data_IF_827425888951
#
_entry.id   IF_827425888951
#
_cell.length_a   1.000
_cell.length_b   1.000
_cell.length_c   1.000
_cell.angle_alpha   90.00
_cell.angle_beta   90.00
_cell.angle_gamma   90.00
#
_symmetry.space_group_name_H-M   'P 1'
#
loop_
_entity.id
_entity.type
_entity.pdbx_description
1 polymer ?
#
# COMPACT_ATOMS: atom_id res chain seq x y z
N UNK A 1 27.55 8.40 13.06
CA UNK A 1 27.38 8.04 12.32
C UNK A 1 28.33 7.96 10.87
N UNK A 2 28.62 9.52 9.97
CA UNK A 2 29.26 9.45 9.25
C UNK A 2 30.79 9.32 9.40
N UNK A 3 31.20 9.86 10.71
CA UNK A 3 32.78 9.57 11.30
C UNK A 3 33.28 8.58 11.83
N UNK A 4 31.58 7.45 12.36
CA UNK A 4 32.02 6.04 12.66
C UNK A 4 32.22 5.15 11.45
N UNK A 5 31.28 5.49 10.18
CA UNK A 5 31.26 4.11 9.24
C UNK A 5 32.54 4.39 8.36
N UNK A 6 33.31 2.92 8.66
CA UNK A 6 34.32 2.82 7.78
C UNK A 6 34.51 2.51 6.17
N UNK A 7 32.87 1.89 5.97
CA UNK A 7 33.07 1.50 4.84
C UNK A 7 31.99 2.69 4.10
N UNK A 8 31.60 2.22 2.69
CA UNK A 8 30.68 2.91 2.10
C UNK A 8 29.13 3.48 3.30
N UNK A 9 28.45 4.48 3.19
CA UNK A 9 27.25 4.88 3.51
C UNK A 9 26.02 4.51 2.44
N UNK A 10 25.05 4.17 3.13
CA UNK A 10 23.60 3.97 2.19
C UNK A 10 22.70 4.42 2.98
N UNK A 11 22.44 5.88 2.47
CA UNK A 11 21.30 6.83 3.21
C UNK A 11 20.04 6.82 2.53
N UNK A 12 19.40 5.72 3.13
CA UNK A 12 17.80 6.15 2.83
C UNK A 12 16.58 6.91 3.19
N UNK A 13 15.83 7.57 2.27
CA UNK A 13 14.87 8.88 2.90
C UNK A 13 13.81 8.70 1.83
N UNK A 14 12.86 9.41 2.57
CA UNK A 14 11.66 10.30 1.59
C UNK A 14 12.20 11.22 0.44
N UNK A 15 12.26 11.31 -0.51
CA UNK A 15 12.73 12.20 -1.64
C UNK A 15 12.65 13.50 -1.39
N UNK A 16 11.16 13.35 -0.81
CA UNK A 16 10.50 15.28 -0.62
C UNK A 16 11.06 15.52 0.55
N UNK A 17 11.61 14.66 1.53
CA UNK A 17 12.31 15.33 2.58
C UNK A 17 13.38 16.17 1.96
N UNK A 18 13.33 17.60 1.83
CA UNK A 18 14.25 18.13 1.23
C UNK A 18 15.40 18.74 2.31
N UNK A 19 14.59 19.09 3.16
CA UNK A 19 15.40 19.18 4.63
C UNK A 19 16.42 18.24 5.30
N UNK A 20 16.30 17.15 5.16
CA UNK A 20 17.08 15.88 5.32
C UNK A 20 18.03 16.01 4.24
N UNK A 21 17.65 15.89 3.00
CA UNK A 21 18.64 15.81 2.06
C UNK A 21 19.83 16.75 1.86
N UNK A 22 19.69 17.86 2.27
CA UNK A 22 20.34 18.97 2.56
C UNK A 22 21.60 18.47 4.04
N UNK A 23 20.71 18.01 5.18
CA UNK A 23 21.35 17.38 6.09
C UNK A 23 22.68 16.64 5.60
N UNK A 24 22.27 15.30 5.23
CA UNK A 24 22.64 14.38 4.46
C UNK A 24 23.98 15.18 3.32
N UNK A 25 24.08 16.28 2.42
CA UNK A 25 24.43 16.47 1.40
C UNK A 25 25.48 17.65 2.38
N UNK A 26 25.59 17.89 3.37
CA UNK A 26 26.28 19.03 4.51
C UNK A 26 27.32 18.39 5.25
N UNK A 27 26.54 16.81 5.59
CA UNK A 27 27.18 16.62 6.46
C UNK A 27 28.53 15.10 5.66
N UNK A 28 27.88 14.66 4.55
CA UNK A 28 28.77 14.34 3.15
C UNK A 28 30.48 15.09 3.20
N UNK A 29 29.72 16.62 2.56
CA UNK A 29 30.83 17.41 2.24
C UNK A 29 31.89 17.60 3.32
N UNK A 30 31.38 17.87 4.78
CA UNK A 30 32.00 17.90 6.26
C UNK A 30 33.26 16.38 6.17
N UNK A 31 32.60 15.48 6.32
CA UNK A 31 33.10 14.64 6.05
C UNK A 31 33.95 14.12 4.64
N UNK A 32 34.27 14.83 3.95
CA UNK A 32 34.69 14.50 2.59
C UNK A 32 34.44 13.25 1.98
N UNK A 33 32.89 13.40 1.77
CA UNK A 33 32.16 11.99 1.28
C UNK A 33 31.47 12.66 -0.05
N UNK A 34 31.83 12.00 -1.36
CA UNK A 34 30.99 12.65 -2.25
C UNK A 34 29.56 11.65 -2.40
N UNK A 35 28.87 12.30 -3.25
CA UNK A 35 27.04 11.80 -3.05
C UNK A 35 26.72 11.37 -4.08
N UNK A 36 26.29 9.79 -3.99
CA UNK A 36 25.89 9.31 -5.42
C UNK A 36 24.11 9.15 -4.99
N UNK A 37 23.11 10.11 -6.23
CA UNK A 37 21.97 9.88 -5.69
C UNK A 37 21.16 8.77 -6.67
N UNK A 38 20.23 7.58 -5.88
CA UNK A 38 19.97 6.32 -6.79
C UNK A 38 18.22 6.90 -6.21
N UNK A 39 17.99 6.67 -7.73
CA UNK A 39 16.41 5.98 -7.95
C UNK A 39 15.54 7.56 -8.63
N UNK A 40 15.11 7.37 -9.10
CA UNK A 40 14.02 7.80 -10.15
C UNK A 40 13.17 9.67 -9.08
N UNK A 41 12.87 9.31 -8.75
CA UNK A 41 11.94 10.03 -7.16
C UNK A 41 13.02 10.84 -6.86
N UNK A 42 13.73 10.51 -6.31
CA UNK A 42 15.24 11.47 -5.21
C UNK A 42 15.93 12.06 -6.28
N UNK A 43 16.62 11.15 -7.91
CA UNK A 43 17.01 12.06 -8.57
C UNK A 43 16.49 13.37 -9.14
N UNK A 44 14.87 12.97 -9.32
CA UNK A 44 14.36 14.40 -10.08
C UNK A 44 13.53 15.23 -8.81
N UNK A 45 13.86 15.07 -7.23
CA UNK A 45 13.35 15.84 -6.00
C UNK A 45 14.53 17.06 -5.90
N UNK A 46 15.95 16.19 -5.96
CA UNK A 46 17.32 17.03 -5.91
C UNK A 46 17.45 18.10 -7.51
N UNK A 47 17.02 17.55 -7.91
CA UNK A 47 17.21 18.55 -9.24
C UNK A 47 16.49 19.68 -9.02
N UNK A 48 15.35 18.92 -9.00
CA UNK A 48 13.89 20.68 -8.61
C UNK A 48 14.32 20.99 -7.65
N UNK A 49 14.50 20.43 -6.51
CA UNK A 49 15.10 21.69 -4.87
C UNK A 49 16.56 22.64 -5.33
N UNK A 50 17.24 21.89 -5.90
CA UNK A 50 18.07 22.53 -6.09
C UNK A 50 18.25 23.89 -6.91
N UNK A 51 17.49 23.86 -8.03
CA UNK A 51 17.31 24.65 -8.89
C UNK A 51 15.81 26.04 -8.63
N UNK A 52 15.24 25.17 -7.92
CA UNK A 52 14.27 26.02 -6.98
C UNK A 52 15.03 26.59 -5.89
N UNK A 53 15.91 26.63 -5.10
CA UNK A 53 17.23 27.58 -4.32
C UNK A 53 16.61 26.37 -2.92
N UNK A 54 15.35 25.61 -2.33
CA UNK A 54 15.66 24.60 -1.37
C UNK A 54 16.29 23.59 -1.20
N UNK A 55 17.24 23.60 -2.12
CA UNK A 55 18.42 22.54 -1.88
C UNK A 55 19.65 23.23 -2.35
N UNK A 56 20.68 23.33 -1.66
CA UNK A 56 22.26 23.95 -1.69
C UNK A 56 23.02 22.43 -1.91
N UNK A 57 23.21 22.29 -3.34
CA UNK A 57 24.14 21.19 -3.81
C UNK A 57 26.07 21.87 -4.14
N UNK A 58 26.89 22.09 -3.32
CA UNK A 58 27.84 22.00 -3.71
C UNK A 58 28.68 21.55 -4.61
N UNK A 59 29.47 22.61 -5.53
CA UNK A 59 29.83 22.08 -6.63
C UNK A 59 30.69 21.26 -6.43
N UNK A 60 30.80 19.83 -7.68
CA UNK A 60 31.36 18.77 -7.41
C UNK A 60 31.39 17.76 -6.39
N UNK A 61 30.35 18.05 -5.29
CA UNK A 61 29.50 16.84 -3.84
C UNK A 61 29.06 16.10 -4.96
N UNK A 62 28.03 16.52 -5.66
CA UNK A 62 27.50 14.86 -6.41
C UNK A 62 28.27 14.43 -7.58
N UNK A 63 27.72 12.93 -7.55
CA UNK A 63 28.66 12.16 -8.84
C UNK A 63 27.54 11.24 -8.82
N UNK A 64 28.44 10.85 -10.27
CA UNK A 64 27.37 9.54 -11.03
C UNK A 64 27.70 8.54 -10.51
N UNK A 65 26.64 7.76 -11.46
CA UNK A 65 27.09 5.94 -10.67
C UNK A 65 28.38 5.80 -10.83
N UNK A 66 28.78 5.86 -12.26
CA UNK A 66 30.10 5.29 -12.38
C UNK A 66 31.63 5.90 -12.08
N UNK A 67 31.13 6.87 -11.92
CA UNK A 67 32.39 7.90 -11.02
C UNK A 67 32.33 7.20 -9.56
N UNK A 68 31.06 7.10 -8.95
CA UNK A 68 30.72 6.25 -7.43
C UNK A 68 31.66 5.14 -7.52
N UNK A 69 31.84 4.16 -8.70
CA UNK A 69 31.66 2.45 -8.97
C UNK A 69 33.52 2.72 -8.48
N UNK A 70 34.25 3.49 -8.66
CA UNK A 70 35.71 3.98 -9.01
C UNK A 70 36.37 4.63 -7.93
N UNK A 71 35.69 4.67 -6.39
CA UNK A 71 35.86 5.19 -5.36
C UNK A 71 35.95 4.48 -4.57
N UNK A 72 36.83 5.12 -3.35
CA UNK A 72 37.25 4.77 -2.48
C UNK A 72 36.06 4.47 -1.52
N UNK A 73 35.61 3.38 -0.61
CA UNK A 73 34.15 3.35 0.13
C UNK A 73 33.50 3.75 0.72
N UNK A 74 34.95 4.42 1.80
CA UNK A 74 34.81 5.50 2.82
C UNK A 74 35.08 7.13 1.87
N UNK A 75 34.67 7.23 0.87
CA UNK A 75 34.56 8.30 0.29
C UNK A 75 33.59 8.84 -0.48
N UNK A 76 32.57 7.85 -0.50
CA UNK A 76 31.05 7.98 -0.61
C UNK A 76 29.81 7.59 0.18
N UNK A 77 28.95 8.30 -0.08
CA UNK A 77 27.68 8.02 0.26
C UNK A 77 26.53 7.69 -0.85
N UNK A 78 25.64 6.33 -0.79
CA UNK A 78 24.85 6.73 -1.64
C UNK A 78 23.27 7.02 -0.79
N UNK A 79 22.72 8.04 -1.50
CA UNK A 79 21.43 8.80 -1.25
C UNK A 79 20.46 7.61 -1.94
N UNK A 80 19.28 6.73 -1.26
CA UNK A 80 19.15 5.96 -2.05
C UNK A 80 16.95 6.38 -1.62
N UNK A 81 16.58 5.66 -2.68
CA UNK A 81 14.92 5.34 -2.71
C UNK A 81 14.71 4.37 -1.53
N UNK A 82 13.65 4.01 -1.29
CA UNK A 82 13.02 2.42 -0.65
C UNK A 82 13.09 2.38 0.90
N UNK A 83 13.07 3.58 1.60
CA UNK A 83 12.84 3.56 2.90
C UNK A 83 11.90 2.55 3.78
N UNK A 84 10.63 2.15 2.52
CA UNK A 84 10.06 1.42 2.98
C UNK A 84 9.57 -0.12 2.43
N UNK A 85 10.67 -0.13 2.08
CA UNK A 85 11.01 -1.29 1.34
C UNK A 85 10.28 -1.93 0.30
N UNK A 86 9.78 -0.87 -0.55
CA UNK A 86 9.01 -1.10 -1.81
C UNK A 86 10.14 -2.02 -3.25
N UNK A 87 9.59 -2.86 -3.40
CA UNK A 87 10.29 -3.92 -3.87
C UNK A 87 11.50 -3.38 -5.32
N UNK A 88 10.59 -2.30 -5.69
CA UNK A 88 11.38 -1.95 -6.97
C UNK A 88 12.53 -0.79 -6.65
N UNK A 89 12.47 -0.43 -5.45
CA UNK A 89 13.26 0.67 -5.49
C UNK A 89 14.90 1.11 -4.96
N UNK A 90 15.63 1.21 -4.70
CA UNK A 90 16.88 1.22 -4.96
C UNK A 90 17.59 0.39 -3.79
N UNK A 91 17.09 0.48 -2.50
CA UNK A 91 17.51 0.41 -1.66
C UNK A 91 17.02 -1.85 -1.60
N UNK A 92 15.94 -2.37 -1.77
CA UNK A 92 15.71 -3.23 -1.77
C UNK A 92 16.05 -4.20 -2.61
N UNK A 93 16.41 -3.43 -3.94
CA UNK A 93 17.19 -4.12 -4.84
C UNK A 93 18.73 -4.19 -4.20
N UNK A 94 19.27 -3.11 -3.73
CA UNK A 94 20.45 -3.49 -3.68
C UNK A 94 20.28 -4.82 -2.49
N UNK A 95 19.85 -4.91 -1.37
CA UNK A 95 19.55 -5.62 -0.76
C UNK A 95 19.25 -7.23 -0.98
N UNK A 96 18.54 -7.77 -1.82
CA UNK A 96 17.73 -8.56 -2.07
C UNK A 96 18.63 -9.29 -3.16
N UNK A 97 19.08 -8.50 -4.79
CA UNK A 97 19.55 -8.70 -5.90
C UNK A 97 21.16 -7.87 -5.55
N UNK A 98 20.55 -7.03 -7.69
CA UNK A 98 21.53 -6.56 -7.26
C UNK A 98 21.07 -5.15 -8.45
N UNK A 99 21.28 -3.59 -7.81
CA UNK A 99 20.74 -2.93 -8.49
C UNK A 99 21.82 -1.80 -9.27
N UNK A 100 21.92 -2.22 -10.86
CA UNK A 100 22.34 -1.64 -11.47
C UNK A 100 24.14 -1.75 -11.50
N UNK A 101 24.21 -3.16 -10.91
CA UNK A 101 25.40 -4.01 -11.03
C UNK A 101 26.08 -3.84 -9.27
N UNK A 102 25.28 -2.86 -8.83
CA UNK A 102 25.99 -2.87 -7.23
C UNK A 102 24.82 -3.79 -6.02
N UNK A 103 25.51 -4.11 -5.13
CA UNK A 103 24.43 -4.83 -3.97
C UNK A 103 25.41 -4.49 -2.90
N UNK A 104 24.77 -3.93 -1.61
CA UNK A 104 25.32 -4.56 -0.37
C UNK A 104 25.62 -5.53 0.04
N UNK A 105 27.17 -5.18 0.81
CA UNK A 105 28.42 -6.05 1.35
C UNK A 105 29.02 -5.46 2.20
N UNK A 106 29.87 -6.75 2.99
CA UNK A 106 29.92 -6.65 4.18
C UNK A 106 31.02 -4.86 4.43
N UNK A 107 30.69 -5.08 6.10
CA UNK A 107 31.03 -3.13 6.02
C UNK A 107 30.81 -2.33 5.47
N UNK A 108 29.56 -2.18 4.94
CA UNK A 108 28.55 -0.93 4.41
C UNK A 108 27.51 -0.87 6.10
N UNK A 109 27.16 0.34 6.22
CA UNK A 109 26.26 1.25 6.79
C UNK A 109 25.31 1.64 5.84
N UNK A 110 24.10 1.05 6.31
CA UNK A 110 22.94 1.27 6.20
C UNK A 110 22.06 1.89 6.84
N UNK A 111 21.71 3.43 6.89
CA UNK A 111 20.79 4.34 7.20
C UNK A 111 19.14 4.48 7.22
N UNK A 112 18.51 4.17 7.62
CA UNK A 112 17.01 3.90 7.26
C UNK A 112 16.50 5.45 8.04
N UNK A 113 16.59 6.37 7.10
CA UNK A 113 16.37 7.95 7.93
C UNK A 113 14.60 7.70 7.90
N UNK A 114 13.93 7.30 8.07
CA UNK A 114 12.36 7.04 7.78
C UNK A 114 11.64 6.05 8.83
N UNK A 115 10.18 7.05 9.10
CA UNK A 115 9.47 6.05 10.28
C UNK A 115 8.97 5.10 9.82
N UNK A 116 8.64 3.37 10.10
CA UNK A 116 8.14 2.78 9.12
C UNK A 116 6.27 3.46 9.58
N UNK A 117 5.79 3.89 8.26
CA UNK A 117 4.63 3.66 7.55
C UNK A 117 3.37 2.17 7.81
N UNK A 118 2.18 2.48 8.70
CA UNK A 118 1.60 1.59 8.82
C UNK A 118 1.35 0.79 7.68
N UNK A 119 1.63 -0.51 8.15
CA UNK A 119 1.41 -1.96 7.25
C UNK A 119 2.83 -2.43 6.16
N UNK A 120 3.59 -1.38 6.15
CA UNK A 120 4.99 -1.89 5.86
C UNK A 120 6.22 -2.54 6.62
N UNK A 121 5.61 -2.56 7.54
CA UNK A 121 6.16 -3.32 8.83
C UNK A 121 7.31 -4.71 8.63
N UNK A 122 6.47 -5.74 7.52
CA UNK A 122 6.32 -6.71 7.55
C UNK A 122 7.53 -6.68 6.10
N UNK A 123 7.62 -5.50 5.41
CA UNK A 123 8.09 -5.54 4.12
C UNK A 123 9.35 -4.93 4.49
N UNK A 124 9.62 -4.28 5.36
CA UNK A 124 11.00 -3.40 5.80
C UNK A 124 11.35 -4.61 6.76
N UNK A 125 10.91 -5.19 7.03
CA UNK A 125 11.72 -6.29 8.27
C UNK A 125 12.19 -7.52 7.01
N UNK A 126 11.58 -7.41 6.27
CA UNK A 126 12.00 -8.76 5.35
C UNK A 126 13.81 -7.95 4.69
N UNK A 127 13.09 -6.54 4.29
CA UNK A 127 14.63 -6.04 3.61
C UNK A 127 15.69 -6.02 4.67
N UNK A 128 15.73 -5.71 5.31
CA UNK A 128 16.43 -5.06 6.89
C UNK A 128 17.11 -7.08 6.98
N UNK A 129 16.78 -8.25 6.72
CA UNK A 129 16.89 -9.11 7.37
C UNK A 129 18.03 -9.76 5.90
N UNK A 130 17.57 -8.67 4.54
CA UNK A 130 18.69 -9.50 3.17
C UNK A 130 19.94 -8.58 3.63
N UNK A 131 20.04 -7.56 4.07
CA UNK A 131 21.14 -6.73 4.54
C UNK A 131 22.14 -7.14 5.88
N UNK A 132 21.02 -7.55 6.61
CA UNK A 132 21.96 -8.93 7.87
C UNK A 132 22.55 -9.89 7.16
N UNK A 133 22.24 -10.03 6.08
CA UNK A 133 22.63 -11.68 5.67
C UNK A 133 24.01 -10.84 4.54
N UNK A 134 23.79 -9.80 3.93
CA UNK A 134 24.78 -9.34 3.43
C UNK A 134 26.04 -8.94 4.19
N UNK A 135 26.27 -9.33 5.48
CA UNK A 135 27.17 -8.51 6.68
C UNK A 135 26.93 -7.08 6.66
N UNK A 136 26.15 -6.52 6.42
CA UNK A 136 26.09 -4.82 6.60
C UNK A 136 25.39 -4.43 7.47
N UNK A 137 25.93 -3.10 8.43
CA UNK A 137 25.76 -2.64 9.67
C UNK A 137 23.99 -2.04 9.36
N UNK A 138 23.02 -2.16 10.25
CA UNK A 138 21.98 -0.99 10.00
C UNK A 138 21.39 -0.32 10.94
N UNK A 139 21.57 1.05 11.20
CA UNK A 139 20.88 2.08 11.70
C UNK A 139 19.72 2.44 11.40
N UNK A 140 18.95 1.77 12.30
CA UNK A 140 17.17 2.85 12.35
C UNK A 140 16.63 3.49 13.33
N UNK A 141 15.34 3.88 13.29
CA UNK A 141 14.52 4.76 14.34
C UNK A 141 15.08 4.20 15.71
N UNK A 142 14.78 3.15 16.25
CA UNK A 142 14.61 2.44 17.06
C UNK A 142 16.44 2.51 18.02
N UNK A 143 17.23 2.28 17.05
CA UNK A 143 18.58 2.22 17.83
C UNK A 143 18.97 3.75 17.86
N UNK A 144 18.82 4.62 16.86
CA UNK A 144 19.39 6.05 17.22
C UNK A 144 19.11 6.63 16.32
N UNK A 145 18.63 8.36 17.29
CA UNK A 145 17.42 9.23 16.18
C UNK A 145 18.05 9.98 14.92
N UNK A 146 17.45 9.04 14.17
CA UNK A 146 17.37 9.35 12.60
C UNK A 146 16.45 9.65 11.77
N UNK A 147 15.61 9.78 12.50
CA UNK A 147 14.38 10.74 11.93
C UNK A 147 13.23 11.32 12.92
N UNK A 148 12.36 12.21 12.42
CA UNK A 148 11.35 12.68 13.32
C UNK A 148 9.87 12.93 13.02
N UNK A 149 9.24 12.92 12.85
CA UNK A 149 7.70 13.17 12.12
C UNK A 149 7.81 14.38 11.59
N UNK A 150 7.18 14.52 10.24
CA UNK A 150 6.53 15.51 9.67
C UNK A 150 5.23 16.33 10.19
N UNK A 151 4.92 15.64 11.34
CA UNK A 151 3.53 16.33 11.88
C UNK A 151 3.67 16.41 13.43
N UNK A 152 2.92 17.74 14.03
CA UNK A 152 3.17 18.15 14.97
C UNK A 152 2.70 17.61 16.33
N UNK A 153 3.64 17.35 17.54
CA UNK A 153 2.58 16.32 18.26
C UNK A 153 2.38 16.89 19.36
N UNK A 154 1.14 16.61 20.44
CA UNK A 154 0.29 17.42 21.88
C UNK A 154 1.51 18.63 22.08
N UNK A 155 2.43 19.20 21.94
CA UNK A 155 2.96 20.32 22.15
C UNK A 155 3.28 21.33 21.23
N UNK A 156 3.43 21.02 20.13
CA UNK A 156 3.17 21.68 19.08
C UNK A 156 1.88 21.86 18.76
N UNK A 157 0.69 20.92 19.14
CA UNK A 157 -0.93 21.61 18.91
C UNK A 157 -1.11 22.45 20.21
N UNK A 158 -0.73 22.55 21.26
CA UNK A 158 -0.73 23.31 21.93
C UNK A 158 -0.20 24.74 21.76
N UNK A 159 0.74 24.81 20.91
CA UNK A 159 2.05 26.07 21.04
C UNK A 159 0.67 26.90 19.34
N UNK A 160 0.42 26.09 18.82
CA UNK A 160 -0.33 26.39 17.59
C UNK A 160 -1.85 27.34 18.32
N UNK A 161 -2.32 26.66 19.01
CA UNK A 161 -3.49 26.69 19.46
C UNK A 161 -3.76 27.84 20.76
N UNK A 162 -2.83 28.08 21.37
CA UNK A 162 -2.47 29.07 22.25
C UNK A 162 -1.81 30.29 21.62
N UNK A 163 -1.38 30.14 20.11
CA UNK A 163 -0.92 31.53 19.56
C UNK A 163 -2.36 31.97 18.49
N UNK A 164 -3.18 31.21 17.97
CA UNK A 164 -4.28 31.38 16.79
C UNK A 164 -5.16 31.67 18.18
N UNK A 165 -5.67 31.25 19.71
CA UNK A 165 -6.28 31.87 20.04
C UNK A 165 -7.67 31.41 19.08
N UNK A 166 -8.15 30.08 18.78
CA UNK A 166 -10.00 30.10 17.57
C UNK A 166 -10.62 30.28 18.64
N UNK A 167 -12.08 30.84 17.91
CA UNK A 167 -12.82 30.58 18.81
C UNK A 167 -13.61 28.61 19.01
N UNK A 168 -13.25 28.29 17.87
CA UNK A 168 -13.30 27.21 17.44
C UNK A 168 -12.28 26.13 16.89
N UNK A 169 -12.37 25.08 17.56
CA UNK A 169 -11.41 24.12 17.02
C UNK A 169 -11.50 22.60 16.18
N UNK A 170 -11.30 22.27 14.96
CA UNK A 170 -11.86 21.67 14.54
C UNK A 170 -10.43 20.57 13.60
N UNK A 171 -10.61 19.44 14.12
CA UNK A 171 -9.69 18.51 14.43
C UNK A 171 -9.26 18.03 12.47
N UNK A 172 -8.46 17.86 12.10
CA UNK A 172 -8.41 17.47 10.48
C UNK A 172 -7.00 16.26 10.72
N UNK A 173 -6.99 16.18 9.35
CA UNK A 173 -6.04 15.01 9.48
C UNK A 173 -5.51 13.88 10.32
N UNK A 174 -6.44 12.94 10.02
CA UNK A 174 -5.89 11.74 10.65
C UNK A 174 -7.25 10.59 10.63
N UNK A 175 -7.10 9.22 11.15
CA UNK A 175 -7.86 8.66 11.41
C UNK A 175 -8.35 9.23 12.69
N UNK A 176 -9.75 8.73 12.43
CA UNK A 176 -11.40 9.50 13.79
C UNK A 176 -10.56 9.09 15.18
N UNK A 177 -9.74 8.31 15.48
CA UNK A 177 -8.88 7.85 16.65
C UNK A 177 -8.45 9.20 17.03
N UNK A 178 -7.68 9.56 15.87
CA UNK A 178 -6.57 10.60 16.27
C UNK A 178 -7.20 11.82 16.10
N UNK A 179 -7.97 12.24 15.65
CA UNK A 179 -9.21 13.56 15.77
C UNK A 179 -9.84 13.77 17.27
N UNK A 180 -10.15 12.11 17.42
CA UNK A 180 -10.82 12.06 18.96
C UNK A 180 -9.87 12.08 19.76
N UNK A 181 -8.69 11.85 19.62
CA UNK A 181 -7.58 12.00 20.82
C UNK A 181 -7.48 13.69 20.81
N UNK A 182 -7.11 14.40 19.60
CA UNK A 182 -6.95 15.93 19.36
C UNK A 182 -8.06 16.60 20.47
N UNK A 183 -9.23 16.44 19.98
CA UNK A 183 -10.28 16.79 20.44
C UNK A 183 -10.06 16.81 22.61
N UNK A 184 -9.95 15.34 22.77
CA UNK A 184 -9.63 14.95 24.28
C UNK A 184 -8.41 16.20 24.94
N UNK A 185 -7.47 15.98 23.92
CA UNK A 185 -6.17 16.85 24.68
C UNK A 185 -6.67 18.59 24.51
N UNK A 186 -7.20 19.08 23.40
CA UNK A 186 -7.69 20.61 23.45
C UNK A 186 -8.81 20.54 25.00
N UNK A 187 -9.74 19.97 24.48
CA UNK A 187 -10.77 19.79 26.08
C UNK A 187 -9.99 19.87 27.33
N UNK A 188 -9.19 19.14 27.56
CA UNK A 188 -8.74 18.89 28.80
C UNK A 188 -7.18 19.67 29.24
N UNK A 189 -6.61 20.60 28.34
CA UNK A 189 -5.44 20.98 28.48
C UNK A 189 -5.14 22.39 28.33
N UNK A 190 -6.33 22.15 27.24
CA UNK A 190 -6.07 24.03 26.57
C UNK A 190 -7.49 25.27 27.20
N UNK A 191 -8.26 24.18 27.74
CA UNK A 191 -9.48 24.96 28.29
C UNK A 191 -10.60 25.58 26.98
N UNK A 192 -10.91 24.82 26.72
CA UNK A 192 -11.83 24.94 25.37
C UNK A 192 -13.19 24.28 26.10
N UNK A 193 -14.19 24.48 25.70
CA UNK A 193 -15.41 24.07 25.95
C UNK A 193 -15.59 22.80 24.93
N UNK A 194 -16.23 21.70 25.23
CA UNK A 194 -17.12 20.71 24.42
C UNK A 194 -17.28 21.42 23.30
N UNK A 195 -18.26 21.80 23.33
CA UNK A 195 -19.45 22.63 22.25
C UNK A 195 -18.54 23.45 21.25
N UNK A 196 -17.35 23.77 21.44
CA UNK A 196 -16.33 24.43 20.48
C UNK A 196 -15.03 23.83 19.74
N UNK A 197 -15.39 22.38 20.17
CA UNK A 197 -14.36 21.25 19.03
C UNK A 197 -15.35 20.10 18.66
N UNK A 198 -15.43 20.67 17.51
CA UNK A 198 -16.25 19.80 16.17
C UNK A 198 -15.15 19.02 15.51
N UNK A 199 -15.98 17.68 16.02
CA UNK A 199 -15.19 16.75 14.62
C UNK A 199 -16.01 16.21 13.57
N UNK A 200 -15.72 16.74 12.45
CA UNK A 200 -15.89 16.12 11.25
C UNK A 200 -15.49 15.00 10.63
N UNK A 201 -16.30 14.49 9.87
CA UNK A 201 -16.12 13.45 8.96
C UNK A 201 -16.29 13.73 7.70
N UNK A 202 -15.38 12.87 6.82
CA UNK A 202 -15.73 13.46 5.26
C UNK A 202 -16.93 13.41 4.88
N UNK A 203 -17.27 14.35 3.79
CA UNK A 203 -18.76 15.05 3.77
C UNK A 203 -19.57 15.43 4.37
N UNK A 204 -19.42 15.51 5.39
CA UNK A 204 -20.01 16.67 6.92
C UNK A 204 -20.12 18.31 5.96
N UNK A 205 -20.59 18.64 6.53
CA UNK A 205 -20.80 20.47 5.76
C UNK A 205 -21.08 21.15 7.17
N UNK A 206 -19.45 21.85 7.60
CA UNK A 206 -20.17 22.56 8.76
C UNK A 206 -19.95 24.12 8.17
N UNK A 207 -21.17 24.74 9.15
CA UNK A 207 -21.20 25.83 9.40
C UNK A 207 -20.69 27.03 10.74
N UNK A 208 -20.18 27.90 9.62
CA UNK A 208 -19.36 28.69 11.28
C UNK A 208 -20.15 30.09 10.66
N UNK A 209 -20.54 31.01 11.72
CA UNK A 209 -21.23 32.04 11.34
C UNK A 209 -20.85 32.77 12.50
N UNK A 210 -19.74 32.99 13.61
CA UNK A 210 -18.74 33.36 14.19
C UNK A 210 -19.23 32.98 15.22
N UNK A 211 -20.50 33.00 15.70
CA UNK A 211 -21.60 32.68 17.01
C UNK A 211 -21.78 31.18 17.30
N UNK A 212 -21.83 30.71 16.18
CA UNK A 212 -22.06 28.75 16.22
C UNK A 212 -21.00 28.25 15.38
N UNK A 213 -20.52 26.62 15.58
CA UNK A 213 -20.00 25.91 14.55
C UNK A 213 -20.96 24.42 14.68
N UNK A 214 -21.53 24.25 13.56
CA UNK A 214 -22.36 23.28 13.64
C UNK A 214 -22.64 22.11 12.31
N UNK A 215 -22.37 21.10 12.65
CA UNK A 215 -22.75 19.87 11.27
C UNK A 215 -23.98 20.40 10.67
N UNK A 216 -24.60 21.00 9.87
CA UNK A 216 -25.91 20.99 9.11
C UNK A 216 -26.06 20.02 8.52
N UNK A 217 -25.32 19.47 7.66
CA UNK A 217 -25.59 18.29 6.38
C UNK A 217 -24.58 17.89 6.19
N UNK A 218 -24.82 16.61 5.26
CA UNK A 218 -23.67 15.78 4.77
C UNK A 218 -24.17 15.44 3.44
N UNK A 219 -22.78 15.29 2.65
CA UNK A 219 -22.97 15.34 1.10
C UNK A 219 -22.37 13.92 1.24
N UNK A 220 -23.37 13.18 0.23
CA UNK A 220 -22.84 11.63 -0.09
C UNK A 220 -21.26 12.06 -0.61
N UNK A 221 -20.23 11.38 -0.53
CA UNK A 221 -19.14 11.49 -1.09
C UNK A 221 -18.70 10.02 -1.67
N UNK A 222 -18.28 9.54 -2.99
CA UNK A 222 -17.59 8.24 -3.52
C UNK A 222 -15.75 8.22 -3.16
N UNK A 223 -15.40 7.14 -3.23
CA UNK A 223 -14.13 6.78 -3.36
C UNK A 223 -14.14 6.47 -5.11
N UNK A 224 -13.12 7.45 -5.32
CA UNK A 224 -12.67 7.04 -7.14
C UNK A 224 -11.23 6.38 -6.91
N UNK A 225 -11.08 4.84 -7.58
CA UNK A 225 -10.23 3.92 -7.47
C UNK A 225 -9.53 4.21 -8.71
N UNK A 226 -7.81 4.61 -9.09
CA UNK A 226 -7.04 4.40 -10.16
C UNK A 226 -5.80 3.19 -9.81
N UNK A 227 -6.23 2.76 -11.22
CA UNK A 227 -5.21 1.70 -11.50
C UNK A 227 -4.19 2.30 -12.20
N UNK A 228 -2.73 2.08 -11.29
CA UNK A 228 -1.48 2.60 -11.41
C UNK A 228 -0.72 2.08 -12.65
N UNK A 229 -1.47 0.85 -13.08
CA UNK A 229 -0.98 0.26 -14.68
C UNK A 229 -1.65 0.98 -15.64
N UNK A 230 -2.64 2.08 -15.88
CA UNK A 230 -3.07 2.40 -17.08
C UNK A 230 -3.59 4.25 -16.46
N UNK A 231 -3.64 4.80 -15.24
CA UNK A 231 -4.12 5.66 -15.03
C UNK A 231 -5.20 6.02 -15.14
N UNK A 232 -6.16 4.68 -15.39
CA UNK A 232 -7.63 4.67 -15.73
C UNK A 232 -8.41 4.71 -13.78
N UNK A 233 -9.41 5.46 -13.96
CA UNK A 233 -10.39 4.70 -13.30
C UNK A 233 -10.95 3.67 -12.82
N UNK A 234 -11.41 3.16 -11.61
CA UNK A 234 -11.11 1.27 -11.45
C UNK A 234 -12.90 1.64 -10.50
N UNK A 235 -13.72 1.12 -11.23
CA UNK A 235 -15.15 0.73 -10.40
C UNK A 235 -14.83 0.22 -9.10
N UNK A 236 -15.08 0.30 -7.74
CA UNK A 236 -15.13 -0.05 -6.18
C UNK A 236 -15.78 -1.64 -6.54
N UNK A 237 -16.98 -2.06 -7.49
CA UNK A 237 -17.57 -3.54 -7.60
C UNK A 237 -16.16 -4.05 -8.02
N UNK A 238 -15.50 -3.76 -9.12
CA UNK A 238 -13.94 -4.62 -9.74
C UNK A 238 -12.85 -4.42 -8.55
N UNK A 239 -13.00 -4.05 -7.88
CA UNK A 239 -11.69 -4.07 -6.47
C UNK A 239 -12.22 -5.01 -5.43
N UNK A 240 -13.57 -4.78 -5.59
CA UNK A 240 -14.57 -5.87 -4.07
C UNK A 240 -14.70 -7.59 -5.28
N UNK A 241 -14.58 -7.73 -6.41
CA UNK A 241 -14.23 -8.79 -7.29
C UNK A 241 -12.49 -9.36 -7.05
N UNK A 242 -11.80 -7.95 -7.20
CA UNK A 242 -10.23 -8.50 -7.07
C UNK A 242 -9.84 -9.23 -5.53
N UNK A 243 -10.89 -8.52 -4.57
CA UNK A 243 -10.25 -9.02 -3.41
C UNK A 243 -10.88 -10.34 -2.73
N UNK A 244 -12.01 -10.72 -3.61
CA UNK A 244 -13.18 -12.06 -2.99
C UNK A 244 -11.90 -13.07 -4.24
N UNK A 245 -11.72 -12.96 -5.27
CA UNK A 245 -10.47 -13.66 -6.19
C UNK A 245 -9.09 -14.11 -5.49
N UNK A 246 -9.04 -13.18 -4.68
CA UNK A 246 -7.33 -13.27 -3.85
C UNK A 246 -7.79 -13.74 -2.49
N UNK A 247 -9.18 -14.25 -1.89
CA UNK A 247 -9.05 -14.00 -0.43
C UNK A 247 -9.62 -16.03 -0.41
N UNK A 248 -10.48 -16.14 -1.54
CA UNK A 248 -11.74 -17.21 -1.89
C UNK A 248 -11.62 -17.81 -3.23
N UNK A 249 -10.59 -17.09 -4.07
CA UNK A 249 -10.21 -18.17 -5.35
C UNK A 249 -11.68 -17.82 -6.17
N UNK A 250 -11.26 -18.91 -7.49
CA UNK A 250 -12.65 -18.80 -8.26
C UNK A 250 -12.60 -20.03 -9.24
N UNK A 251 -13.92 -19.94 -9.35
CA UNK A 251 -14.13 -20.86 -10.24
C UNK A 251 -14.76 -20.95 -11.55
N UNK A 252 -14.84 -21.42 -12.64
CA UNK A 252 -14.95 -21.52 -13.66
C UNK A 252 -15.94 -22.86 -13.88
N UNK A 253 -17.28 -22.78 -14.36
CA UNK A 253 -17.75 -23.76 -14.35
C UNK A 253 -18.21 -23.63 -15.68
N UNK A 254 -18.47 -25.17 -17.00
CA UNK A 254 -18.86 -24.75 -18.55
C UNK A 254 -19.82 -25.79 -18.60
N UNK A 255 -20.87 -25.37 -18.97
CA UNK A 255 -21.83 -26.45 -18.76
C UNK A 255 -22.14 -26.43 -20.87
N UNK A 256 -22.09 -27.25 -21.07
CA UNK A 256 -22.65 -27.28 -22.35
C UNK A 256 -24.32 -28.07 -22.54
N UNK A 257 -25.24 -27.45 -23.48
CA UNK A 257 -26.55 -28.20 -23.99
C UNK A 257 -26.28 -28.09 -25.00
N UNK A 258 -27.46 -29.44 -26.05
CA UNK A 258 -27.51 -29.78 -27.03
C UNK A 258 -29.27 -28.22 -27.04
N UNK A 259 -28.67 -27.83 -27.78
CA UNK A 259 -29.82 -26.69 -28.39
C UNK A 259 -31.29 -27.19 -28.72
N UNK A 260 -31.46 -28.07 -29.39
CA UNK A 260 -33.02 -28.72 -29.77
C UNK A 260 -33.68 -28.80 -28.28
N UNK A 261 -32.90 -30.01 -27.73
CA UNK A 261 -33.51 -30.36 -26.02
C UNK A 261 -33.61 -30.06 -24.90
N UNK A 262 -32.60 -28.69 -24.90
CA UNK A 262 -31.99 -28.23 -23.79
C UNK A 262 -31.33 -29.13 -22.77
N UNK A 263 -30.96 -30.48 -23.04
CA UNK A 263 -30.57 -31.38 -21.90
C UNK A 263 -28.98 -30.98 -22.32
N UNK A 264 -28.27 -31.36 -21.00
CA UNK A 264 -26.98 -31.36 -20.93
C UNK A 264 -26.02 -32.00 -21.69
N UNK A 265 -25.00 -31.67 -22.50
CA UNK A 265 -24.75 -32.70 -23.37
C UNK A 265 -23.07 -32.79 -22.99
N UNK A 266 -22.90 -33.73 -22.16
CA UNK A 266 -21.47 -34.13 -21.51
C UNK A 266 -21.60 -33.83 -20.25
N UNK A 267 -20.39 -34.25 -19.33
CA UNK A 267 -20.47 -33.53 -18.15
C UNK A 267 -19.99 -32.45 -17.96
N UNK A 268 -20.22 -31.66 -16.82
CA UNK A 268 -20.01 -30.03 -16.13
C UNK A 268 -18.90 -30.20 -16.18
N UNK A 269 -17.87 -29.02 -16.76
CA UNK A 269 -16.71 -29.07 -16.85
C UNK A 269 -16.30 -28.20 -15.28
N UNK A 270 -15.42 -28.07 -14.52
CA UNK A 270 -15.38 -27.24 -13.68
C UNK A 270 -13.67 -27.38 -13.09
N UNK A 271 -13.42 -25.65 -13.32
CA UNK A 271 -11.91 -25.46 -13.61
C UNK A 271 -11.27 -24.73 -12.07
N UNK A 272 -11.08 -25.21 -11.08
CA UNK A 272 -10.86 -23.81 -10.14
C UNK A 272 -9.40 -23.22 -10.16
N UNK A 273 -9.38 -22.19 -9.49
CA UNK A 273 -8.19 -21.42 -9.00
C UNK A 273 -7.59 -21.08 -7.97
N UNK A 274 -6.95 -21.26 -7.06
CA UNK A 274 -7.30 -20.92 -5.43
C UNK A 274 -8.05 -21.15 -4.08
N UNK A 275 -9.13 -22.26 -4.88
CA UNK A 275 -9.97 -22.49 -4.13
C UNK A 275 -9.79 -23.25 -2.47
N UNK A 276 -9.70 -22.84 -1.47
CA UNK A 276 -9.34 -23.80 -0.73
C UNK A 276 -10.16 -25.39 -0.18
N UNK A 277 -9.29 -26.49 0.19
CA UNK A 277 -9.92 -27.40 -0.25
C UNK A 277 -11.35 -28.15 -1.43
N UNK A 278 -11.03 -27.40 -2.36
CA UNK A 278 -11.63 -28.10 -3.35
C UNK A 278 -10.66 -28.13 -4.65
N UNK A 279 -10.37 -29.37 -5.02
CA UNK A 279 -9.50 -29.95 -6.22
C UNK A 279 -9.83 -30.73 -6.38
N UNK A 280 -9.22 -31.85 -6.89
CA UNK A 280 -9.22 -33.22 -8.42
C UNK A 280 -8.88 -33.83 -7.43
N UNK A 281 -8.37 -33.78 -6.28
CA UNK A 281 -7.72 -34.94 -5.82
C UNK A 281 -8.57 -35.49 -4.67
N UNK A 282 -9.64 -34.99 -4.14
CA UNK A 282 -10.38 -35.35 -3.05
C UNK A 282 -11.80 -35.84 -3.39
N UNK A 283 -12.41 -35.93 -4.15
CA UNK A 283 -13.54 -36.17 -5.28
C UNK A 283 -14.92 -35.51 -5.29
N UNK A 284 -14.38 -34.05 -4.35
CA UNK A 284 -15.32 -33.13 -4.42
C UNK A 284 -15.75 -32.52 -5.68
N UNK A 285 -14.85 -32.39 -6.84
CA UNK A 285 -14.91 -31.81 -8.20
C UNK A 285 -16.77 -32.56 -8.41
N UNK A 286 -16.42 -34.34 -8.70
CA UNK A 286 -17.40 -34.88 -9.25
C UNK A 286 -18.33 -34.64 -8.65
N UNK A 287 -18.31 -34.74 -7.14
CA UNK A 287 -20.16 -34.57 -6.60
C UNK A 287 -20.19 -32.91 -7.24
N UNK A 288 -19.95 -31.92 -6.98
CA UNK A 288 -19.78 -30.97 -7.25
C UNK A 288 -20.09 -30.93 -9.55
N UNK A 289 -20.00 -31.89 -10.01
CA UNK A 289 -20.42 -32.06 -11.07
C UNK A 289 -21.36 -32.65 -11.33
N UNK A 290 -21.93 -33.68 -10.07
CA UNK A 290 -23.21 -34.33 -9.90
C UNK A 290 -24.18 -33.51 -8.93
N UNK A 291 -24.13 -32.34 -8.86
CA UNK A 291 -24.93 -31.42 -8.13
C UNK A 291 -25.08 -30.71 -9.49
N UNK A 292 -24.40 -30.07 -10.27
CA UNK A 292 -24.78 -29.46 -11.14
C UNK A 292 -25.86 -29.92 -12.39
N UNK A 293 -25.23 -31.21 -12.63
CA UNK A 293 -26.03 -32.24 -13.43
C UNK A 293 -27.54 -31.86 -13.04
N UNK A 294 -27.23 -32.47 -11.77
CA UNK A 294 -28.79 -32.34 -10.89
C UNK A 294 -29.66 -31.20 -10.96
N UNK A 295 -29.41 -30.15 -10.90
CA UNK A 295 -29.47 -28.85 -10.40
C UNK A 295 -30.19 -28.58 -11.91
N UNK A 296 -29.38 -28.80 -13.44
CA UNK A 296 -30.55 -28.44 -14.50
C UNK A 296 -31.23 -29.49 -14.84
N UNK A 297 -31.13 -30.85 -14.66
CA UNK A 297 -31.94 -31.98 -14.64
C UNK A 297 -33.59 -31.31 -13.84
N UNK A 298 -33.58 -30.78 -12.94
CA UNK A 298 -34.39 -30.16 -12.01
C UNK A 298 -35.05 -28.75 -12.17
N UNK A 299 -34.20 -28.22 -13.11
CA UNK A 299 -34.45 -26.96 -13.26
C UNK A 299 -36.03 -26.74 -14.63
N UNK A 300 -36.94 -25.46 -13.88
CA UNK A 300 -37.99 -25.60 -14.73
C UNK A 300 -37.80 -25.38 -16.15
N UNK A 301 -38.73 -25.58 -17.14
CA UNK A 301 -38.99 -24.90 -18.53
C UNK A 301 -38.37 -23.92 -18.76
N UNK A 302 -39.26 -22.86 -17.79
CA UNK A 302 -38.63 -21.05 -17.57
C UNK A 302 -37.15 -21.33 -17.72
N UNK A 303 -36.70 -21.67 -16.51
CA UNK A 303 -35.01 -21.80 -16.49
C UNK A 303 -34.30 -22.06 -17.61
N UNK A 304 -34.81 -23.17 -18.32
CA UNK A 304 -33.99 -24.21 -19.21
C UNK A 304 -33.93 -23.10 -20.52
N UNK A 305 -35.21 -22.27 -21.16
CA UNK A 305 -34.97 -21.57 -22.10
C UNK A 305 -34.03 -20.17 -21.75
N UNK A 306 -33.67 -19.39 -20.60
CA UNK A 306 -33.23 -18.22 -20.46
C UNK A 306 -31.70 -18.78 -19.74
N UNK A 307 -30.58 -18.40 -20.52
CA UNK A 307 -29.14 -19.21 -20.21
C UNK A 307 -29.13 -18.21 -18.89
N UNK A 308 -29.43 -16.97 -18.69
CA UNK A 308 -29.06 -16.30 -17.39
C UNK A 308 -29.64 -16.27 -16.23
N UNK A 309 -30.92 -16.97 -16.19
CA UNK A 309 -31.80 -17.99 -15.31
C UNK A 309 -30.99 -18.87 -14.89
N UNK A 310 -30.62 -19.88 -15.87
CA UNK A 310 -29.71 -20.71 -15.40
C UNK A 310 -28.16 -20.71 -15.29
N UNK A 311 -27.84 -19.63 -15.68
CA UNK A 311 -26.48 -19.61 -14.87
C UNK A 311 -26.60 -18.84 -13.74
N UNK A 312 -27.86 -18.48 -13.03
CA UNK A 312 -27.59 -17.91 -12.03
C UNK A 312 -27.92 -18.88 -11.56
N UNK A 313 -28.66 -19.68 -11.60
CA UNK A 313 -29.19 -21.00 -11.19
C UNK A 313 -27.94 -22.06 -10.77
N UNK A 314 -27.58 -22.58 -11.34
CA UNK A 314 -26.17 -23.44 -10.94
C UNK A 314 -25.26 -22.70 -10.48
N UNK A 315 -25.25 -20.86 -10.79
CA UNK A 315 -23.75 -20.54 -9.93
C UNK A 315 -24.37 -20.63 -8.41
N UNK A 316 -25.46 -20.53 -8.23
CA UNK A 316 -25.96 -20.45 -6.45
C UNK A 316 -26.31 -21.40 -5.86
N UNK A 317 -26.33 -22.53 -6.58
CA UNK A 317 -26.58 -24.10 -6.22
C UNK A 317 -25.00 -24.75 -5.87
N UNK A 318 -23.70 -24.46 -7.18
CA UNK A 318 -22.58 -24.24 -6.77
C UNK A 318 -21.89 -23.66 -5.38
N UNK A 319 -21.99 -22.63 -5.53
CA UNK A 319 -21.88 -21.58 -4.22
C UNK A 319 -22.34 -22.04 -3.17
N UNK A 320 -23.25 -22.92 -3.41
CA UNK A 320 -24.08 -23.25 -1.86
C UNK A 320 -23.33 -24.83 -1.31
N UNK A 321 -22.85 -25.46 -2.12
CA UNK A 321 -22.37 -26.69 -1.88
C UNK A 321 -20.68 -26.16 -1.50
N UNK A 322 -19.93 -25.56 -2.39
CA UNK A 322 -18.78 -24.81 -2.04
C UNK A 322 -18.71 -24.23 -0.52
N UNK A 323 -19.41 -23.35 -0.52
CA UNK A 323 -19.21 -22.88 1.29
C UNK A 323 -19.73 -23.77 2.21
N UNK A 324 -20.56 -24.87 1.78
CA UNK A 324 -21.03 -26.13 2.98
C UNK A 324 -19.81 -26.77 3.20
N UNK A 325 -18.69 -26.94 2.12
CA UNK A 325 -17.97 -28.01 2.12
C UNK A 325 -16.76 -27.64 2.82
N UNK A 326 -16.66 -26.20 2.25
CA UNK A 326 -15.05 -25.38 2.62
C UNK A 326 -15.14 -24.52 3.43
N UNK A 327 -16.30 -23.65 3.05
CA UNK A 327 -16.68 -22.37 3.94
C UNK A 327 -16.17 -21.31 3.30
N UNK A 328 -15.29 -21.51 2.17
CA UNK A 328 -15.02 -20.58 0.84
C UNK A 328 -16.03 -19.63 0.02
N UNK A 329 -15.98 -18.95 -0.33
CA UNK A 329 -16.74 -17.78 -0.88
C UNK A 329 -16.11 -17.58 -2.31
N UNK A 330 -15.86 -18.07 -2.57
CA UNK A 330 -15.46 -18.04 -4.25
C UNK A 330 -16.22 -17.30 -5.29
N UNK A 331 -15.30 -16.65 -6.25
CA UNK A 331 -15.93 -16.09 -7.17
C UNK A 331 -16.76 -17.42 -8.45
N UNK A 332 -17.82 -17.34 -9.05
CA UNK A 332 -18.09 -18.60 -9.93
C UNK A 332 -18.70 -17.76 -11.10
N UNK A 333 -17.95 -18.57 -12.42
CA UNK A 333 -18.25 -17.68 -13.54
C UNK A 333 -19.22 -18.99 -14.42
N UNK A 334 -19.89 -19.12 -14.22
CA UNK A 334 -21.13 -19.97 -15.63
C UNK A 334 -20.88 -19.33 -16.78
N UNK A 335 -20.51 -20.26 -17.71
CA UNK A 335 -20.07 -20.39 -19.07
C UNK A 335 -21.49 -21.67 -19.65
N UNK A 336 -22.25 -21.44 -20.33
CA UNK A 336 -23.21 -21.80 -21.29
C UNK A 336 -23.16 -22.05 -22.53
N UNK A 337 -22.79 -23.02 -23.03
CA UNK A 337 -22.58 -23.25 -24.50
C UNK A 337 -23.97 -24.05 -25.14
N UNK A 338 -24.55 -23.93 -26.70
CA UNK A 338 -25.70 -24.54 -26.99
C UNK A 338 -24.68 -25.37 -28.32
N UNK A 339 -24.54 -26.46 -28.07
CA UNK A 339 -23.98 -27.55 -29.15
C UNK A 339 -25.42 -28.03 -30.60
#
# INVERSE_FOLDING_TARGET
IFAEAKGRLIVAAFASSIHRLQIVLDIAQQFNRKVCVLGRSMLKNVEIADRLGYLDVPDGLLVSFNQAKQMRDHEIVFLVTGSQGESRAALSQMATQSYKGMTIEEGDTVVLSARIIPGNERVISRMIGFIYKRGANIIEEKRRLVHVSGHASQEDIRIMTEAVRPKFVVPIHGEYRMLFRHKEFVKNHLGYAEENIILIENGDVLELDGERAAVVNKREIGRTFIDDSGFEEIESETVRQRKQMAYDGMITLIVTLNADTGALHGDPEIVTRGVRGFDSSNGNLKDAQRLVAAAIAGASRETLADATLLKEHIRVELKRFIQKLTGARPVIMPVVLQV
#
